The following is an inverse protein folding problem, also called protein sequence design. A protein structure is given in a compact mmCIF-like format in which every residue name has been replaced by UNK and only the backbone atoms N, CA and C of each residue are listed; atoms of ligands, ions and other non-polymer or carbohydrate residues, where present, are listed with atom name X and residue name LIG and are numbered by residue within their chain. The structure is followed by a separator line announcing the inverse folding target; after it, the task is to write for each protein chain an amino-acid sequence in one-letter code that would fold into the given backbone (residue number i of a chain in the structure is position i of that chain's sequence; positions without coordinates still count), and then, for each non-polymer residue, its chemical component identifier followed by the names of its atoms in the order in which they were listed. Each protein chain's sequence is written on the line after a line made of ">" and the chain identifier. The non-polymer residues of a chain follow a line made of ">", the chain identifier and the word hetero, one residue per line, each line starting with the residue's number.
data_IF_331341325927
#
_entry.id   IF_331341325927
#
_cell.length_a   1.000
_cell.length_b   1.000
_cell.length_c   1.000
_cell.angle_alpha   90.00
_cell.angle_beta   90.00
_cell.angle_gamma   90.00
#
_symmetry.space_group_name_H-M   'P 1'
#
loop_
_entity.id
_entity.type
_entity.pdbx_description
1 polymer ?
#
# COMPACT_ATOMS: atom_id res chain seq x y z
N UNK A 1 -18.53 -18.46 -13.16
CA UNK A 1 -19.63 -17.40 -12.68
C UNK A 1 -19.46 -17.13 -11.00
N UNK A 2 -19.66 -18.59 -10.33
CA UNK A 2 -19.66 -19.09 -9.19
C UNK A 2 -18.58 -18.76 -8.64
N UNK A 3 -17.29 -19.20 -9.13
CA UNK A 3 -15.78 -19.12 -8.36
C UNK A 3 -15.60 -17.47 -8.45
N UNK A 4 -16.00 -16.44 -9.18
CA UNK A 4 -15.96 -15.35 -9.33
C UNK A 4 -16.33 -14.51 -8.02
N UNK A 5 -17.46 -14.89 -7.97
CA UNK A 5 -18.55 -14.23 -7.00
C UNK A 5 -17.87 -14.46 -5.24
N UNK A 6 -17.61 -16.21 -5.16
CA UNK A 6 -17.22 -16.09 -4.34
C UNK A 6 -15.49 -15.88 -3.50
N UNK A 7 -14.45 -15.73 -4.87
CA UNK A 7 -13.77 -14.99 -4.50
C UNK A 7 -13.59 -13.49 -4.50
N UNK A 8 -14.92 -13.19 -4.99
CA UNK A 8 -15.16 -11.68 -4.78
C UNK A 8 -15.35 -11.26 -3.21
N UNK A 9 -16.40 -12.18 -2.78
CA UNK A 9 -16.94 -12.11 -1.42
C UNK A 9 -15.86 -12.61 -0.34
N UNK A 10 -14.92 -13.15 -0.35
CA UNK A 10 -13.94 -13.37 0.59
C UNK A 10 -13.01 -12.32 0.68
N UNK A 11 -12.72 -11.56 -0.63
CA UNK A 11 -11.87 -10.37 -0.58
C UNK A 11 -12.31 -9.31 -0.35
N UNK A 12 -14.36 -9.20 0.00
CA UNK A 12 -14.37 -8.20 0.48
C UNK A 12 -14.42 -8.27 2.26
N UNK A 13 -14.87 -9.82 2.65
CA UNK A 13 -14.83 -10.12 4.06
C UNK A 13 -13.16 -9.37 4.99
N UNK A 14 -12.56 -10.23 3.79
CA UNK A 14 -11.18 -9.91 4.11
C UNK A 14 -10.68 -8.52 4.52
N UNK A 15 -11.56 -7.61 3.82
CA UNK A 15 -11.15 -6.19 3.29
C UNK A 15 -12.08 -6.05 4.90
N UNK A 16 -12.98 -5.88 4.99
CA UNK A 16 -14.04 -5.81 6.66
C UNK A 16 -13.06 -5.86 7.99
N UNK A 17 -12.91 -7.08 7.65
CA UNK A 17 -11.77 -8.09 9.02
C UNK A 17 -10.63 -6.66 9.04
N UNK A 18 -10.16 -6.85 7.89
CA UNK A 18 -8.68 -5.55 8.00
C UNK A 18 -9.01 -4.42 8.71
N UNK A 19 -10.30 -3.42 8.01
CA UNK A 19 -10.61 -2.50 9.19
C UNK A 19 -11.23 -2.48 10.32
N UNK A 20 -12.16 -3.83 10.67
CA UNK A 20 -12.36 -3.97 11.78
C UNK A 20 -11.41 -4.36 13.10
N UNK A 21 -9.70 -4.66 12.45
CA UNK A 21 -9.02 -5.14 13.44
C UNK A 21 -8.71 -4.36 14.39
N UNK A 22 -8.59 -2.79 14.49
CA UNK A 22 -7.90 -1.92 15.42
C UNK A 22 -9.34 -2.07 16.67
N UNK A 23 -10.48 -1.94 16.09
CA UNK A 23 -11.48 -1.69 16.90
C UNK A 23 -12.33 -3.34 17.65
N UNK A 24 -11.53 -4.55 17.01
CA UNK A 24 -11.55 -5.10 17.53
C UNK A 24 -10.78 -6.16 18.52
N UNK A 25 -9.57 -5.37 18.93
CA UNK A 25 -8.77 -5.52 19.79
C UNK A 25 -8.83 -4.24 20.86
N UNK A 26 -9.34 -3.35 20.52
CA UNK A 26 -9.11 -2.46 21.58
C UNK A 26 -9.79 -2.71 22.60
N UNK A 27 -8.80 -2.94 23.99
CA UNK A 27 -9.77 -2.91 25.24
C UNK A 27 -10.80 -1.85 26.13
N UNK A 28 -11.78 -2.94 26.14
CA UNK A 28 -13.03 -2.08 26.55
C UNK A 28 -14.04 -1.68 25.31
N UNK A 29 -13.49 -1.82 24.56
CA UNK A 29 -14.68 -1.88 23.58
C UNK A 29 -14.48 -0.35 22.55
N UNK A 30 -14.61 0.18 21.10
CA UNK A 30 -14.54 1.25 21.25
C UNK A 30 -15.80 2.06 21.16
N UNK A 31 -15.48 3.23 21.43
CA UNK A 31 -16.84 4.33 21.02
C UNK A 31 -17.27 4.75 19.59
N UNK A 32 -15.73 4.36 19.07
CA UNK A 32 -16.41 4.47 17.42
C UNK A 32 -16.59 3.19 16.85
N UNK A 33 -16.84 2.13 17.47
CA UNK A 33 -17.47 0.87 17.11
C UNK A 33 -18.45 0.64 15.84
N UNK A 34 -19.45 1.52 16.32
CA UNK A 34 -20.52 2.04 14.51
C UNK A 34 -20.05 2.34 13.55
N UNK A 35 -19.27 3.29 13.76
CA UNK A 35 -18.34 4.10 12.66
C UNK A 35 -17.91 3.38 11.93
N UNK A 36 -17.06 2.63 12.70
CA UNK A 36 -16.11 1.47 11.86
C UNK A 36 -16.51 0.50 11.15
N UNK A 37 -17.87 0.01 11.84
CA UNK A 37 -18.53 -0.77 11.43
C UNK A 37 -18.92 -0.54 9.86
N UNK A 38 -19.39 0.72 9.43
CA UNK A 38 -19.85 1.21 8.84
C UNK A 38 -18.73 1.49 7.76
N UNK A 39 -18.00 1.84 7.83
CA UNK A 39 -16.82 2.31 7.05
C UNK A 39 -15.73 0.79 6.32
N UNK A 40 -16.30 -0.25 7.41
CA UNK A 40 -15.61 -1.58 6.78
C UNK A 40 -16.78 -2.20 5.63
N UNK A 41 -17.70 -2.40 6.34
CA UNK A 41 -18.81 -2.65 5.66
C UNK A 41 -18.70 -2.20 3.97
N UNK A 42 -18.71 -0.59 4.09
CA UNK A 42 -18.77 0.36 2.69
C UNK A 42 -17.54 -0.20 2.15
N UNK A 43 -16.29 -0.54 2.84
CA UNK A 43 -14.81 -0.86 2.06
C UNK A 43 -15.19 -2.20 1.50
N UNK A 44 -15.73 -3.16 1.90
CA UNK A 44 -15.86 -4.18 2.04
C UNK A 44 -17.11 -4.25 1.06
N UNK A 45 -18.15 -3.50 0.56
CA UNK A 45 -18.46 -3.60 -0.41
C UNK A 45 -18.54 -2.96 -1.91
N UNK A 46 -17.26 -2.13 -1.79
CA UNK A 46 -16.11 -1.62 -2.88
C UNK A 46 -15.69 -2.47 -3.48
N UNK A 47 -14.70 -3.18 -2.74
CA UNK A 47 -14.18 -4.66 -3.20
C UNK A 47 -15.02 -5.30 -3.80
N UNK A 48 -16.12 -5.79 -2.95
CA UNK A 48 -16.90 -7.02 -3.79
C UNK A 48 -17.82 -6.48 -5.50
N UNK A 49 -17.85 -5.19 -5.38
CA UNK A 49 -18.25 -4.84 -6.22
C UNK A 49 -17.29 -4.38 -7.70
N UNK A 50 -15.66 -4.40 -7.24
CA UNK A 50 -14.62 -3.91 -8.21
C UNK A 50 -14.46 -5.59 -8.77
N UNK A 51 -14.50 -6.71 -7.82
CA UNK A 51 -14.21 -7.90 -8.21
C UNK A 51 -15.16 -8.79 -8.45
N UNK A 52 -16.49 -8.66 -8.81
CA UNK A 52 -17.37 -8.79 -9.40
C UNK A 52 -17.95 -8.14 -11.34
N UNK A 53 -17.26 -6.92 -11.09
CA UNK A 53 -17.42 -6.16 -12.36
C UNK A 53 -16.82 -6.28 -13.39
N UNK A 54 -16.94 -6.52 -14.57
CA UNK A 54 -16.15 -6.94 -15.94
C UNK A 54 -14.97 -6.15 -16.23
N UNK A 55 -15.28 -4.65 -16.31
CA UNK A 55 -14.20 -3.64 -16.20
C UNK A 55 -14.51 -2.62 -14.30
N UNK A 56 -13.35 -3.42 -14.12
CA UNK A 56 -13.14 -2.35 -13.15
C UNK A 56 -13.16 -0.87 -12.98
N UNK A 57 -12.83 0.36 -11.93
CA UNK A 57 -12.77 1.28 -12.44
C UNK A 57 -11.95 2.00 -10.97
N UNK A 58 -11.50 1.20 -10.02
CA UNK A 58 -10.52 1.42 -8.99
C UNK A 58 -9.73 0.83 -8.52
N UNK A 59 -9.14 -0.90 -8.87
CA UNK A 59 -8.76 -1.75 -8.46
C UNK A 59 -7.90 -1.95 -9.70
N UNK A 60 -6.95 -1.10 -9.56
CA UNK A 60 -5.46 -1.49 -10.47
C UNK A 60 -4.88 -3.17 -10.50
N UNK A 61 -4.17 -3.55 -11.26
CA UNK A 61 -3.90 -4.64 -11.25
C UNK A 61 -4.59 -5.80 -10.78
N UNK A 62 -5.71 -5.88 -10.48
CA UNK A 62 -6.89 -6.51 -10.27
C UNK A 62 -6.50 -8.48 -10.81
N UNK A 63 -6.37 -9.07 -11.73
CA UNK A 63 -5.88 -9.72 -12.27
C UNK A 63 -4.36 -10.22 -12.16
N UNK A 64 -3.40 -9.42 -11.77
CA UNK A 64 -1.82 -9.21 -11.65
C UNK A 64 -0.89 -9.61 -10.40
N UNK A 65 -0.98 -10.75 -9.96
CA UNK A 65 -0.42 -10.83 -8.91
C UNK A 65 1.03 -10.93 -9.15
N UNK A 66 1.89 -9.82 -8.01
CA UNK A 66 1.37 -9.91 -6.98
C UNK A 66 0.98 -8.70 -6.63
N UNK A 67 0.89 -8.05 -6.71
CA UNK A 67 0.84 -6.56 -6.47
C UNK A 67 -0.44 -6.23 -5.17
N UNK A 68 -1.76 -6.47 -5.46
CA UNK A 68 -2.77 -6.40 -4.15
C UNK A 68 -2.81 -7.15 -3.37
N UNK A 69 -2.34 -8.20 -3.59
CA UNK A 69 -1.94 -9.81 -2.63
C UNK A 69 -0.91 -8.46 -1.45
N UNK A 70 -0.03 -8.59 -2.39
CA UNK A 70 0.77 -7.95 -1.04
C UNK A 70 0.75 -6.53 -0.26
N UNK A 71 -0.20 -5.57 -0.99
CA UNK A 71 -0.74 -4.11 -0.66
C UNK A 71 -1.73 -4.92 0.80
N UNK A 72 -2.47 -5.62 0.24
CA UNK A 72 -3.65 -6.28 1.61
C UNK A 72 -2.49 -6.66 2.62
N UNK A 73 -1.69 -7.60 2.34
CA UNK A 73 -0.65 -8.13 3.11
C UNK A 73 0.43 -8.04 4.22
N UNK A 74 0.77 -6.38 3.57
CA UNK A 74 1.49 -5.83 4.11
C UNK A 74 0.92 -4.59 5.07
N UNK A 75 -0.69 -4.06 5.12
CA UNK A 75 -1.51 -3.07 5.60
C UNK A 75 -2.26 -3.82 6.46
N UNK A 76 -2.30 -5.22 6.37
CA UNK A 76 -3.06 -6.54 7.31
C UNK A 76 -1.97 -6.09 8.61
N UNK A 77 -0.76 -6.76 8.21
CA UNK A 77 0.19 -7.04 9.22
C UNK A 77 0.63 -5.74 9.76
N UNK A 78 0.76 -4.63 8.98
CA UNK A 78 1.31 -3.24 10.40
C UNK A 78 -0.17 -3.03 11.02
N UNK A 79 -1.53 -2.86 10.91
CA UNK A 79 -2.48 -2.49 11.00
C UNK A 79 -2.71 -3.60 12.35
N UNK A 80 -2.38 -5.09 12.44
CA UNK A 80 -2.36 -6.17 12.90
C UNK A 80 -1.65 -5.64 14.43
N UNK A 81 -0.28 -5.57 13.75
CA UNK A 81 1.28 -5.18 15.09
C UNK A 81 0.71 -4.42 15.73
N UNK A 82 -0.14 -3.31 15.23
CA UNK A 82 0.01 -2.09 16.03
C UNK A 82 -1.44 -2.22 17.01
N UNK A 83 -2.67 -2.86 16.56
CA UNK A 83 -3.17 -3.08 17.16
C UNK A 83 -2.72 -3.81 18.29
N UNK A 84 -1.96 -5.52 18.25
CA UNK A 84 -1.04 -5.87 19.31
C UNK A 84 -0.37 -5.10 19.97
N UNK A 85 0.47 -3.84 19.66
CA UNK A 85 0.95 -3.07 20.31
C UNK A 85 0.53 -2.38 21.38
N UNK A 86 -1.25 -1.41 20.67
CA UNK A 86 -1.89 -0.83 21.41
C UNK A 86 -2.56 -1.86 23.00
N UNK A 87 -3.10 -3.09 22.33
CA UNK A 87 -4.10 -3.72 23.08
C UNK A 87 -2.88 -4.14 24.20
N UNK A 88 -1.59 -4.40 24.26
CA UNK A 88 -0.40 -4.71 25.16
C UNK A 88 -0.17 -3.87 26.07
N UNK A 89 -0.73 -2.86 26.32
CA UNK A 89 -0.58 -1.79 26.79
C UNK A 89 -1.39 -1.84 28.28
N UNK A 90 -2.47 -2.51 27.90
CA UNK A 90 -3.45 -3.25 29.04
C UNK A 90 -3.59 -4.18 29.54
N UNK A 91 -3.52 -4.96 28.37
CA UNK A 91 -3.51 -6.65 28.43
C UNK A 91 -2.11 -7.00 28.13
N UNK A 92 -0.64 -7.35 28.58
CA UNK A 92 0.63 -7.46 27.92
C UNK A 92 0.63 -8.99 27.73
N UNK A 93 0.91 -9.04 26.58
CA UNK A 93 1.58 -10.53 26.21
C UNK A 93 2.37 -10.67 25.49
N UNK A 94 3.53 -11.87 25.49
CA UNK A 94 4.99 -11.93 25.24
C UNK A 94 4.67 -11.76 23.44
N UNK A 95 3.53 -11.56 22.59
CA UNK A 95 3.55 -11.16 21.32
C UNK A 95 4.00 -9.73 21.65
N UNK A 96 2.85 -8.94 22.31
CA UNK A 96 2.86 -7.32 22.25
C UNK A 96 4.34 -7.08 22.69
N UNK A 97 4.75 -7.81 23.40
CA UNK A 97 6.40 -7.48 24.52
C UNK A 97 7.40 -7.42 22.98
N UNK A 98 7.21 -8.58 22.70
CA UNK A 98 8.22 -8.66 21.17
C UNK A 98 7.92 -7.54 20.06
N UNK A 99 7.00 -7.04 19.52
CA UNK A 99 6.66 -6.55 18.48
C UNK A 99 6.96 -4.71 19.31
N UNK A 100 6.80 -4.84 20.46
CA UNK A 100 7.47 -2.93 21.27
C UNK A 100 8.37 -3.27 20.97
N UNK A 101 9.41 -4.60 21.83
CA UNK A 101 10.55 -4.50 21.77
C UNK A 101 11.67 -4.06 20.28
N UNK A 102 10.62 -4.75 19.48
CA UNK A 102 11.54 -4.51 18.00
C UNK A 102 10.98 -3.21 17.42
N UNK A 103 10.05 -2.85 17.59
CA UNK A 103 9.73 -1.32 16.89
C UNK A 103 10.71 -0.36 18.10
N UNK A 104 10.91 -0.31 19.19
CA UNK A 104 11.52 0.04 19.90
C UNK A 104 13.14 0.67 19.10
N UNK A 105 13.74 -1.19 19.25
CA UNK A 105 15.18 -0.91 18.59
C UNK A 105 14.91 -0.42 17.42
N UNK A 106 13.91 -0.67 16.47
CA UNK A 106 14.05 -0.36 14.82
C UNK A 106 13.42 1.08 14.48
N UNK A 107 12.69 1.69 15.15
CA UNK A 107 12.28 2.89 16.05
C UNK A 107 13.42 3.75 16.12
N UNK A 108 14.28 3.85 16.90
CA UNK A 108 15.58 4.08 17.50
C UNK A 108 16.10 4.39 16.08
N UNK A 109 16.90 3.23 15.57
CA UNK A 109 17.82 2.56 14.33
C UNK A 109 17.13 4.15 13.12
N UNK A 110 15.90 3.89 13.34
CA UNK A 110 15.52 4.90 11.69
C UNK A 110 15.07 6.56 12.51
N UNK A 111 15.32 6.78 13.60
CA UNK A 111 15.38 8.00 14.20
C UNK A 111 16.87 9.20 14.39
N UNK A 112 16.70 8.96 12.90
CA UNK A 112 18.78 9.72 12.53
C UNK A 112 17.85 10.86 11.56
N UNK A 113 18.77 12.41 11.83
CA UNK A 113 18.60 13.98 11.14
C UNK A 113 17.92 13.43 9.69
N UNK A 114 16.95 13.97 9.24
CA UNK A 114 15.87 14.00 8.51
C UNK A 114 15.42 12.80 7.83
N UNK A 115 15.61 11.68 8.50
CA UNK A 115 14.74 10.08 8.50
C UNK A 115 13.20 10.76 8.06
N UNK A 116 12.71 9.24 7.71
CA UNK A 116 10.92 9.93 7.98
C UNK A 116 10.59 9.28 9.25
N UNK A 117 11.62 8.96 9.63
CA UNK A 117 10.94 8.29 11.47
C UNK A 117 10.83 9.90 11.95
N UNK A 118 12.12 10.32 12.29
CA UNK A 118 12.06 11.96 12.66
C UNK A 118 11.33 13.19 12.65
N UNK A 119 11.04 12.90 10.85
CA UNK A 119 10.11 13.77 10.38
C UNK A 119 8.40 13.49 11.49
N UNK A 120 8.40 12.48 10.90
CA UNK A 120 6.83 11.92 11.80
C UNK A 120 7.03 12.26 13.53
N UNK A 121 7.29 12.39 13.59
CA UNK A 121 8.13 12.75 15.48
C UNK A 121 8.19 13.88 15.79
N UNK A 122 8.48 14.81 14.58
CA UNK A 122 8.61 16.39 14.98
C UNK A 122 7.51 16.85 14.16
N UNK A 123 6.23 15.99 13.58
CA UNK A 123 4.93 16.39 13.23
C UNK A 123 3.79 16.54 14.65
N UNK A 124 4.69 16.04 15.99
CA UNK A 124 3.71 15.59 16.60
C UNK A 124 3.44 17.13 17.32
N UNK A 125 2.74 17.02 18.36
CA UNK A 125 2.19 18.21 19.34
C UNK A 125 3.53 18.72 20.18
N UNK A 126 3.64 20.31 20.48
CA UNK A 126 4.76 20.63 21.15
C UNK A 126 4.41 19.79 23.04
N UNK A 127 3.46 19.56 23.45
CA UNK A 127 3.38 19.51 24.33
C UNK A 127 3.43 17.55 24.81
N UNK A 128 2.60 17.07 23.41
CA UNK A 128 3.53 15.57 23.57
C UNK A 128 4.47 15.25 25.09
N UNK A 129 3.66 13.87 25.37
CA UNK A 129 4.27 13.82 26.79
C UNK A 129 5.68 12.72 25.97
N UNK A 130 6.50 12.42 27.14
CA UNK A 130 7.51 11.18 26.38
C UNK A 130 7.52 10.19 26.15
N UNK A 131 5.46 9.48 27.05
CA UNK A 131 5.45 8.13 26.55
C UNK A 131 4.61 7.99 25.51
N UNK A 132 4.43 9.27 25.03
CA UNK A 132 3.68 9.57 23.44
C UNK A 132 4.35 9.13 22.28
N UNK A 133 5.53 10.40 22.72
CA UNK A 133 6.72 10.48 21.72
C UNK A 133 7.02 8.94 21.15
N UNK A 134 7.56 8.25 22.42
CA UNK A 134 8.09 6.49 22.10
C UNK A 134 6.86 5.97 21.68
N UNK A 135 5.93 6.10 21.87
CA UNK A 135 4.31 5.33 21.32
C UNK A 135 4.59 5.44 19.69
N UNK A 136 4.53 6.30 19.36
CA UNK A 136 4.50 7.03 17.98
C UNK A 136 6.24 6.46 17.06
N UNK A 137 6.84 6.82 17.74
CA UNK A 137 8.03 6.26 17.52
C UNK A 137 8.02 4.89 17.22
N UNK A 138 8.00 3.87 18.14
CA UNK A 138 8.14 2.21 17.84
C UNK A 138 7.28 2.04 16.99
N UNK A 139 5.87 2.68 16.78
CA UNK A 139 5.03 2.30 15.83
C UNK A 139 5.48 2.92 14.75
N UNK A 140 6.07 3.37 14.68
CA UNK A 140 6.23 4.25 13.59
C UNK A 140 7.41 3.38 12.70
N UNK A 141 8.31 3.21 13.49
CA UNK A 141 9.55 2.26 13.28
C UNK A 141 8.97 0.81 13.03
N UNK A 142 8.19 0.08 12.97
CA UNK A 142 7.26 -1.27 12.51
C UNK A 142 6.32 -0.93 11.63
N UNK A 143 5.88 -0.22 11.47
CA UNK A 143 5.00 0.24 10.20
C UNK A 143 5.60 0.48 8.87
N UNK A 144 7.17 1.41 9.40
CA UNK A 144 7.97 1.82 8.32
C UNK A 144 8.78 0.57 7.63
N UNK A 145 8.95 -0.55 8.51
CA UNK A 145 9.82 -1.55 8.68
C UNK A 145 9.11 -2.51 7.40
N UNK A 146 7.93 -2.91 7.79
CA UNK A 146 6.86 -3.21 7.48
C UNK A 146 6.49 -3.14 5.83
N UNK A 147 6.76 -1.85 5.64
CA UNK A 147 6.46 -1.09 4.66
C UNK A 147 8.06 -1.43 3.27
N UNK A 148 8.80 -1.21 3.93
CA UNK A 148 10.15 -1.76 3.36
C UNK A 148 10.44 -3.40 2.84
N UNK A 149 9.83 -3.82 3.70
CA UNK A 149 9.97 -5.67 3.64
C UNK A 149 9.02 -5.80 2.19
N UNK A 150 8.21 -5.45 2.52
CA UNK A 150 6.21 -5.41 1.81
C UNK A 150 7.24 -4.61 0.63
N UNK A 151 8.22 -4.03 0.00
CA UNK A 151 9.00 -3.16 -1.00
C UNK A 151 9.60 -4.76 -1.70
N UNK A 152 10.69 -4.18 -0.54
CA UNK A 152 11.60 -5.62 -0.75
C UNK A 152 11.44 -6.78 -1.71
N UNK A 153 10.23 -7.61 -0.53
CA UNK A 153 9.78 -9.08 -1.32
C UNK A 153 9.26 -8.67 -2.71
N UNK A 154 8.51 -7.43 -2.60
CA UNK A 154 7.72 -7.36 -4.13
C UNK A 154 8.60 -7.41 -5.26
N UNK A 155 9.73 -6.35 -5.20
CA UNK A 155 10.59 -6.18 -6.03
C UNK A 155 11.56 -7.72 -6.40
N UNK A 156 11.96 -8.25 -5.16
CA UNK A 156 12.12 -9.56 -5.49
C UNK A 156 11.05 -10.59 -6.07
N UNK A 157 10.08 -10.87 -5.77
CA UNK A 157 9.23 -11.41 -7.03
C UNK A 157 8.90 -11.36 -8.41
N UNK A 158 8.92 -9.55 -8.15
CA UNK A 158 8.79 -9.64 -9.85
C UNK A 158 10.37 -9.69 -10.62
N UNK A 159 11.66 -9.59 -9.41
CA UNK A 159 12.70 -10.24 -10.42
C UNK A 159 12.95 -11.65 -10.49
N UNK A 160 12.07 -12.68 -10.02
CA UNK A 160 12.09 -13.83 -10.09
C UNK A 160 11.30 -14.79 -11.15
N UNK A 161 10.24 -13.88 -10.91
CA UNK A 161 8.85 -14.66 -11.70
C UNK A 161 8.94 -13.64 -13.03
N UNK A 162 9.70 -13.36 -13.37
CA UNK A 162 9.43 -12.28 -14.59
C UNK A 162 8.83 -11.51 -14.99
N UNK A 163 8.01 -11.33 -13.94
CA UNK A 163 6.61 -10.41 -14.68
C UNK A 163 6.76 -9.13 -14.77
N UNK A 164 5.92 -8.63 -16.03
CA UNK A 164 4.17 -9.18 -15.93
C UNK A 164 4.16 -10.87 -16.95
N UNK A 165 5.00 -11.41 -17.60
CA UNK A 165 5.79 -12.19 -18.76
C UNK A 165 4.97 -13.83 -18.19
N UNK A 166 3.89 -14.03 -17.53
CA UNK A 166 2.88 -15.08 -17.05
C UNK A 166 2.46 -16.02 -18.34
N UNK A 167 1.90 -17.13 -18.01
CA UNK A 167 0.87 -18.23 -18.70
C UNK A 167 -0.33 -17.21 -19.34
N UNK A 168 -0.54 -16.42 -19.26
CA UNK A 168 -1.59 -15.68 -19.46
C UNK A 168 -1.23 -13.86 -20.18
N UNK A 169 -1.74 -13.87 -21.55
CA UNK A 169 -1.56 -12.26 -22.16
C UNK A 169 -2.09 -11.42 -20.87
N UNK A 170 -1.39 -10.52 -20.40
CA UNK A 170 -1.06 -9.56 -19.76
C UNK A 170 -2.48 -8.46 -20.04
N UNK A 171 -3.62 -7.97 -19.89
CA UNK A 171 -4.63 -7.56 -20.05
C UNK A 171 -4.63 -6.35 -19.49
N UNK A 172 -4.69 -4.70 -20.71
CA UNK A 172 -3.79 -3.42 -20.40
C UNK A 172 -5.17 -2.74 -19.76
N UNK A 173 -6.43 -3.08 -20.14
CA UNK A 173 -7.37 -2.26 -19.48
C UNK A 173 -8.31 -2.77 -18.40
N UNK A 174 -8.06 -4.01 -18.02
CA UNK A 174 -8.62 -4.99 -16.80
C UNK A 174 -7.25 -4.34 -16.06
N UNK A 175 -6.18 -4.62 -16.04
CA UNK A 175 -5.20 -4.49 -14.98
C UNK A 175 -4.86 -2.56 -14.98
N UNK A 176 -5.04 -1.80 -15.87
CA UNK A 176 -4.84 -0.13 -15.56
C UNK A 176 -6.32 0.72 -16.47
N UNK A 177 -7.43 0.32 -15.21
CA UNK A 177 -8.79 1.06 -15.84
C UNK A 177 -8.72 2.36 -15.59
N UNK A 178 -7.56 3.09 -14.87
CA UNK A 178 -8.00 4.87 -15.00
C UNK A 178 -6.72 5.21 -15.91
N UNK A 179 -6.05 4.44 -16.86
CA UNK A 179 -5.54 4.87 -17.92
C UNK A 179 -5.81 4.69 -18.93
N UNK A 180 -6.13 6.10 -19.46
CA UNK A 180 -6.99 6.16 -20.80
C UNK A 180 -6.00 6.58 -22.41
N UNK A 181 -6.37 5.28 -23.03
CA UNK A 181 -5.50 5.06 -24.64
C UNK A 181 -5.99 6.02 -25.30
N UNK A 182 -6.82 7.20 -25.25
CA UNK A 182 -7.05 7.37 -26.60
C UNK A 182 -7.20 9.21 -26.49
N UNK A 183 -6.20 9.47 -25.35
CA UNK A 183 -5.71 10.95 -25.47
C UNK A 183 -4.73 11.31 -26.48
N UNK A 184 -4.11 10.58 -27.06
CA UNK A 184 -3.26 10.70 -28.12
C UNK A 184 -2.19 10.51 -27.86
N UNK A 185 -1.16 10.23 -28.48
CA UNK A 185 0.40 9.84 -28.21
C UNK A 185 0.59 8.32 -27.86
N UNK A 186 2.46 8.42 -27.85
CA UNK A 186 2.52 6.88 -27.38
C UNK A 186 2.26 6.50 -25.99
N UNK A 187 1.81 5.42 -26.19
CA UNK A 187 1.29 4.65 -24.96
C UNK A 187 2.11 4.48 -24.20
N UNK A 188 3.52 3.99 -24.71
CA UNK A 188 4.57 3.14 -23.53
C UNK A 188 5.17 4.69 -22.78
N UNK A 189 5.44 5.72 -23.62
CA UNK A 189 6.03 6.83 -23.31
C UNK A 189 5.18 7.68 -22.19
N UNK A 190 3.48 7.67 -22.04
CA UNK A 190 2.59 8.02 -20.95
C UNK A 190 2.52 7.09 -19.93
N UNK A 191 2.78 5.71 -20.25
CA UNK A 191 2.92 5.04 -19.15
C UNK A 191 4.15 4.91 -18.17
N UNK A 192 5.29 5.33 -18.63
CA UNK A 192 6.50 5.50 -18.57
C UNK A 192 6.48 7.43 -16.82
N UNK A 193 6.14 8.11 -18.11
CA UNK A 193 5.68 9.61 -17.59
C UNK A 193 5.09 8.95 -16.03
N UNK A 194 3.96 8.30 -16.16
CA UNK A 194 2.67 8.05 -15.18
C UNK A 194 3.63 7.43 -13.60
N UNK A 195 4.18 5.92 -14.11
CA UNK A 195 5.76 5.14 -13.37
C UNK A 195 6.52 6.09 -12.26
N UNK A 196 7.41 7.48 -13.87
CA UNK A 196 8.31 8.09 -12.82
C UNK A 196 7.43 8.72 -11.98
N UNK A 197 6.43 9.49 -11.84
CA UNK A 197 5.40 10.48 -10.85
C UNK A 197 5.09 9.47 -9.82
N UNK A 198 4.73 7.88 -9.73
CA UNK A 198 4.54 7.28 -9.07
C UNK A 198 5.96 7.32 -8.14
N UNK A 199 7.07 7.04 -8.44
CA UNK A 199 8.43 6.74 -7.52
C UNK A 199 8.38 7.60 -7.27
N UNK A 200 8.63 9.17 -7.95
CA UNK A 200 9.32 10.03 -7.09
C UNK A 200 8.09 10.70 -6.26
N UNK A 201 6.93 10.25 -6.25
CA UNK A 201 6.23 10.55 -5.05
C UNK A 201 6.11 9.70 -4.27
N UNK A 202 6.25 8.53 -4.57
CA UNK A 202 6.34 7.74 -3.61
C UNK A 202 7.51 7.46 -2.30
N UNK A 203 8.50 7.92 -3.16
CA UNK A 203 9.79 8.37 -2.50
C UNK A 203 9.76 9.40 -1.58
N UNK A 204 8.87 10.57 -1.80
CA UNK A 204 8.56 11.89 -1.33
C UNK A 204 8.17 11.69 -0.16
N UNK A 205 6.35 11.25 -0.50
CA UNK A 205 5.43 11.09 0.67
C UNK A 205 6.28 10.68 2.29
N UNK A 206 6.79 9.75 2.38
CA UNK A 206 7.18 9.58 3.73
C UNK A 206 7.78 10.83 4.44
N UNK A 207 8.35 11.79 3.69
CA UNK A 207 9.01 12.86 4.37
C UNK A 207 7.86 14.12 3.55
N UNK A 208 7.34 14.20 3.26
CA UNK A 208 5.89 15.57 2.62
C UNK A 208 4.94 15.45 3.78
N UNK A 209 4.33 13.86 3.74
CA UNK A 209 3.29 13.45 4.71
C UNK A 209 3.73 14.24 6.51
N UNK A 210 4.76 13.83 7.14
CA UNK A 210 4.56 14.55 8.05
C UNK A 210 5.12 16.07 8.04
N UNK A 211 5.86 16.65 7.08
CA UNK A 211 5.90 18.15 6.77
C UNK A 211 3.98 18.91 6.60
N UNK A 212 3.37 18.13 5.64
CA UNK A 212 2.44 18.66 6.16
C UNK A 212 1.01 18.72 6.99
N UNK A 213 1.80 17.71 7.82
CA UNK A 213 0.95 17.75 9.65
C UNK A 213 1.56 18.70 10.19
N UNK A 214 2.61 18.65 10.02
CA UNK A 214 3.33 19.95 11.14
C UNK A 214 2.39 21.41 10.43
N UNK A 215 2.50 21.57 9.02
CA UNK A 215 2.00 23.18 8.67
C UNK A 215 0.38 22.74 9.35
N UNK A 216 -0.21 21.85 9.67
CA UNK A 216 -1.57 21.60 9.86
C UNK A 216 -1.61 21.71 11.67
N UNK A 217 -0.67 21.75 12.11
CA UNK A 217 -1.04 21.92 13.88
C UNK A 217 -1.25 23.20 14.26
N UNK A 218 -2.36 22.97 15.18
CA UNK A 218 -3.08 24.02 15.22
C UNK A 218 -4.18 24.33 15.05
N UNK A 219 -4.97 23.18 13.56
CA UNK A 219 -6.39 23.28 13.61
C UNK A 219 -6.59 21.84 13.63
N UNK A 220 -5.79 21.21 13.10
CA UNK A 220 -6.65 19.44 13.69
C UNK A 220 -5.11 18.56 14.45
N UNK A 221 -5.24 18.08 15.97
CA UNK A 221 -4.56 17.15 15.76
C UNK A 221 -4.36 15.54 15.20
N UNK A 222 -3.80 15.37 13.98
CA UNK A 222 -3.80 14.58 13.35
C UNK A 222 -2.91 13.05 13.85
N UNK A 223 -2.14 12.90 14.78
CA UNK A 223 -1.48 12.11 15.32
C UNK A 223 -1.91 12.11 16.83
N UNK A 224 -2.68 11.35 17.63
CA UNK A 224 -3.17 11.69 18.58
C UNK A 224 -2.92 9.85 19.63
N UNK A 225 -1.42 9.92 19.87
CA UNK A 225 -1.04 8.60 20.83
C UNK A 225 -2.12 8.05 21.71
N UNK A 226 -3.13 9.15 22.42
CA UNK A 226 -3.69 8.96 23.38
C UNK A 226 -5.19 7.81 22.83
N UNK A 227 -5.06 8.31 21.38
CA UNK A 227 -6.86 7.24 20.89
C UNK A 227 -6.08 6.34 19.73
N UNK A 228 -5.60 5.27 20.42
CA UNK A 228 -5.22 3.93 19.57
C UNK A 228 -5.54 3.45 18.10
N UNK A 229 -6.65 4.16 17.56
CA UNK A 229 -7.50 3.99 16.58
C UNK A 229 -6.94 5.22 15.39
N UNK A 230 -6.97 6.27 15.78
CA UNK A 230 -6.34 7.24 15.47
C UNK A 230 -4.91 7.11 15.09
N UNK A 231 -4.00 6.91 16.06
CA UNK A 231 -2.55 5.97 15.95
C UNK A 231 -2.45 5.51 14.92
N UNK A 232 -3.15 4.18 15.19
CA UNK A 232 -2.72 2.87 14.29
C UNK A 232 -2.75 3.43 12.60
N UNK A 233 -3.92 4.05 12.27
CA UNK A 233 -4.73 4.39 11.11
C UNK A 233 -3.41 5.35 10.65
N UNK A 234 -3.03 6.29 11.24
CA UNK A 234 -2.30 7.40 10.38
C UNK A 234 -1.00 7.28 10.07
N UNK A 235 -0.62 6.69 11.53
CA UNK A 235 0.69 5.75 10.95
C UNK A 235 0.77 4.35 10.27
N UNK A 236 -0.04 3.78 9.94
CA UNK A 236 -0.57 2.96 8.91
C UNK A 236 -0.35 3.27 7.89
N UNK A 237 -1.26 4.71 6.86
CA UNK A 237 -0.90 5.53 6.55
C UNK A 237 0.13 5.75 5.77
N UNK A 238 0.28 6.59 6.55
CA UNK A 238 1.82 7.35 6.83
C UNK A 238 2.81 6.53 5.82
N UNK A 239 3.10 4.93 6.45
CA UNK A 239 4.21 3.87 5.83
C UNK A 239 3.63 3.37 4.57
N UNK A 240 2.25 3.07 4.20
CA UNK A 240 1.55 2.34 3.53
C UNK A 240 1.23 3.12 1.99
N UNK A 241 1.07 4.24 2.52
CA UNK A 241 0.44 5.35 0.67
C UNK A 241 2.19 5.12 0.34
N UNK A 242 2.79 5.86 0.99
CA UNK A 242 4.70 5.49 -0.13
C UNK A 242 4.56 4.13 -1.16
N UNK A 243 4.90 3.15 0.12
CA UNK A 243 5.14 2.36 -0.83
C UNK A 243 4.15 2.03 -1.77
N UNK A 244 2.81 1.92 -1.83
CA UNK A 244 1.76 1.46 -1.97
C UNK A 244 2.21 1.95 -3.49
N UNK A 245 2.49 3.16 -3.71
CA UNK A 245 3.08 4.30 -5.09
C UNK A 245 3.90 3.78 -5.73
N UNK A 246 5.30 3.72 -4.85
CA UNK A 246 6.12 2.69 -5.13
C UNK A 246 6.06 1.73 -5.80
N UNK A 247 5.17 0.34 -5.12
CA UNK A 247 4.97 -0.77 -6.33
C UNK A 247 4.25 -0.40 -7.25
N UNK A 248 3.21 0.52 -7.49
CA UNK A 248 2.46 1.36 -8.40
C UNK A 248 3.50 1.71 -9.64
N UNK A 249 4.39 2.08 -9.49
CA UNK A 249 5.33 2.80 -10.13
C UNK A 249 5.90 1.59 -11.33
N UNK A 250 6.65 1.00 -10.02
CA UNK A 250 7.25 0.23 -10.80
C UNK A 250 6.60 -0.92 -11.54
N UNK A 251 5.68 -1.43 -11.00
CA UNK A 251 4.68 -2.44 -11.73
C UNK A 251 4.40 -1.63 -13.21
N UNK A 252 3.82 -0.11 -12.97
CA UNK A 252 3.85 0.34 -13.94
C UNK A 252 4.89 0.44 -15.60
N UNK A 253 6.49 1.19 -14.95
CA UNK A 253 7.65 0.50 -15.98
C UNK A 253 7.59 -0.42 -16.17
N UNK A 254 7.16 -1.81 -15.85
CA UNK A 254 7.32 -3.18 -16.30
C UNK A 254 6.52 -3.53 -17.11
N UNK A 255 5.21 -2.72 -17.57
CA UNK A 255 4.26 -3.05 -17.89
C UNK A 255 4.37 -2.11 -18.81
N UNK A 256 4.81 -0.73 -19.55
CA UNK A 256 5.64 -0.25 -20.62
C UNK A 256 6.13 -0.73 -21.53
N UNK A 257 7.48 -1.05 -20.34
CA UNK A 257 8.40 -2.33 -21.26
C UNK A 257 7.64 -3.79 -21.47
N UNK A 258 7.06 -4.13 -20.98
CA UNK A 258 6.23 -5.51 -22.00
C UNK A 258 6.02 -5.03 -23.34
N UNK A 259 5.21 -3.87 -22.92
CA UNK A 259 4.58 -3.46 -24.16
C UNK A 259 5.70 -3.04 -25.05
N UNK A 260 6.81 -2.20 -24.83
CA UNK A 260 7.95 -1.48 -25.88
C UNK A 260 8.57 -3.03 -26.64
N UNK A 261 8.84 -4.27 -25.69
CA UNK A 261 9.30 -5.25 -26.47
C UNK A 261 8.72 -5.92 -27.56
N UNK A 262 6.94 -6.11 -26.86
CA UNK A 262 6.33 -6.74 -27.77
C UNK A 262 6.07 -6.13 -29.05
N UNK A 263 6.67 -4.51 -28.82
CA UNK A 263 6.19 -3.59 -30.24
C UNK A 263 7.29 -4.19 -31.37
N UNK A 264 8.66 -4.05 -31.01
CA UNK A 264 10.12 -4.18 -31.38
C UNK A 264 9.74 -5.75 -31.92
N UNK A 265 9.20 -7.10 -31.70
CA UNK A 265 9.13 -8.28 -32.02
C UNK A 265 7.97 -8.09 -32.63
N UNK A 266 7.02 -7.82 -33.02
CA UNK A 266 5.81 -7.82 -34.05
C UNK A 266 6.55 -7.20 -35.33
N UNK A 267 7.53 -6.09 -35.12
CA UNK A 267 8.11 -5.13 -36.35
C UNK A 267 8.96 -5.92 -36.89
N UNK A 268 10.34 -6.70 -36.12
CA UNK A 268 11.13 -7.66 -36.65
C UNK A 268 10.39 -9.03 -37.61
N UNK A 269 9.09 -9.42 -37.13
CA UNK A 269 8.40 -10.38 -37.59
C UNK A 269 8.04 -9.77 -39.09
N UNK A 270 7.38 -8.93 -39.35
CA UNK A 270 6.69 -8.51 -40.48
C UNK A 270 7.54 -8.10 -41.38
N UNK A 271 9.09 -7.74 -40.76
CA UNK A 271 10.79 -7.24 -42.23
C UNK A 271 10.79 -9.05 -42.61
N UNK A 272 10.72 -9.45 -41.73
CA UNK A 272 11.26 -10.96 -41.98
C UNK A 272 10.54 -11.74 -43.01
N UNK A 273 8.85 -11.71 -42.61
CA UNK A 273 7.88 -12.39 -43.49
C UNK A 273 8.27 -11.58 -44.95
N UNK A 274 8.05 -10.06 -45.02
CA UNK A 274 8.60 -9.22 -46.12
C UNK A 274 9.31 -9.86 -47.06
N UNK A 275 11.24 -10.05 -46.19
CA UNK A 275 12.13 -10.75 -46.70
C UNK A 275 11.94 -12.67 -47.58
N UNK A 276 11.12 -13.07 -46.83
CA UNK A 276 10.70 -14.79 -47.57
C UNK A 276 9.74 -14.49 -48.70
N UNK A 277 8.90 -13.40 -48.29
CA UNK A 277 8.32 -12.81 -49.57
C UNK A 277 8.31 -12.86 -50.93
N UNK A 278 9.64 -12.41 -50.90
CA UNK A 278 10.63 -11.94 -52.36
C UNK A 278 11.56 -12.99 -52.97
N UNK A 279 12.20 -14.43 -51.86
CA UNK A 279 12.79 -14.93 -52.75
C UNK A 279 12.10 -16.37 -53.04
#
# INVERSE_FOLDING_TARGET
>A
MFTRYFGALLRAFLVVLLVATPSLLEPGGSDSAPIILLVALFSGWLVFSEYTADYPSLVEFRDAPPFNRLRFGSLLLTVLILSIIQRGTVYPTAMSQLFTSVGTVVGNVLDFPFSPVRLLLLSLPENATPVEILTVQRTAGLAYLVSLIALCFFALVLWVNGWPRQRHAFNVWTNLPTFDPTGGGDVVSRLNRDANFNVALGVLLPFLIPAVLQMASGLIDPIDASKPQTLIWSVAAWAFLPASLLMRGIATARVAHMIADKRRRSQHREDGDELHAFG
#
